data_IF_574065942241
#
_entry.id   IF_574065942241
#
_cell.length_a   1.000
_cell.length_b   1.000
_cell.length_c   1.000
_cell.angle_alpha   90.00
_cell.angle_beta   90.00
_cell.angle_gamma   90.00
#
_symmetry.space_group_name_H-M   'P 1'
#
loop_
_entity.id
_entity.type
_entity.pdbx_description
1 polymer ?
#
# COMPACT_ATOMS: atom_id res chain seq x y z
N UNK A 1 49.54 -7.43 -1.85
CA UNK A 1 48.69 -8.15 -0.69
C UNK A 1 47.75 -7.89 0.09
N UNK A 2 47.96 -6.45 0.34
CA UNK A 2 47.08 -5.58 1.37
C UNK A 2 45.83 -5.14 0.23
N UNK A 3 45.93 -4.78 -0.88
CA UNK A 3 44.96 -4.30 -1.89
C UNK A 3 43.91 -5.39 -2.18
N UNK A 4 44.11 -6.76 -2.18
CA UNK A 4 43.29 -8.02 -1.85
C UNK A 4 42.28 -7.87 -1.04
N UNK A 5 43.02 -7.64 0.24
CA UNK A 5 42.39 -7.11 1.50
C UNK A 5 40.91 -6.23 1.56
N UNK A 6 41.57 -5.17 0.85
CA UNK A 6 40.56 -3.82 1.21
C UNK A 6 39.68 -3.99 -0.16
N UNK A 7 39.72 -4.86 -1.12
CA UNK A 7 39.09 -4.85 -2.20
C UNK A 7 37.95 -6.31 -1.95
N UNK A 8 38.04 -7.10 -1.00
CA UNK A 8 37.28 -8.19 -0.41
C UNK A 8 36.24 -7.75 0.55
N UNK A 9 36.43 -6.71 1.57
CA UNK A 9 36.18 -6.09 2.32
C UNK A 9 34.58 -5.05 1.43
N UNK A 10 35.30 -4.55 0.55
CA UNK A 10 34.24 -3.42 0.36
C UNK A 10 33.59 -4.18 -0.66
N UNK A 11 33.80 -5.28 -1.44
CA UNK A 11 32.81 -6.70 -2.14
C UNK A 11 31.84 -6.80 -1.64
N UNK A 12 31.94 -7.25 0.36
CA UNK A 12 31.34 -7.81 1.26
C UNK A 12 30.35 -7.15 1.64
N UNK A 13 30.55 -5.98 0.91
CA UNK A 13 30.02 -5.23 2.05
C UNK A 13 28.23 -4.54 0.67
N UNK A 14 29.06 -4.33 -0.13
CA UNK A 14 28.46 -4.50 -1.36
C UNK A 14 27.05 -5.31 -1.30
N UNK A 15 27.24 -6.66 -1.34
CA UNK A 15 26.77 -7.78 -1.25
C UNK A 15 25.66 -7.98 -0.54
N UNK A 16 26.01 -7.65 0.81
CA UNK A 16 24.58 -7.26 1.78
C UNK A 16 24.19 -5.95 1.96
N UNK A 17 24.47 -5.30 1.28
CA UNK A 17 23.68 -4.10 1.09
C UNK A 17 22.57 -4.34 -0.08
N UNK A 18 23.32 -5.18 -1.84
CA UNK A 18 22.12 -5.75 -2.51
C UNK A 18 21.33 -6.96 -1.97
N UNK A 19 21.69 -7.36 -0.91
CA UNK A 19 20.50 -8.46 -0.19
C UNK A 19 19.32 -8.08 0.30
N UNK A 20 19.87 -7.01 1.15
CA UNK A 20 18.88 -6.15 1.80
C UNK A 20 17.95 -5.32 1.34
N UNK A 21 18.30 -4.82 0.27
CA UNK A 21 17.45 -4.33 -0.58
C UNK A 21 16.30 -5.48 -1.77
N UNK A 22 16.74 -6.54 -1.93
CA UNK A 22 16.08 -7.69 -2.32
C UNK A 22 15.10 -8.28 -1.36
N UNK A 23 15.40 -8.14 -0.11
CA UNK A 23 14.74 -8.21 0.78
C UNK A 23 13.25 -8.03 1.16
N UNK A 24 14.09 -6.03 1.38
CA UNK A 24 13.07 -5.42 1.22
C UNK A 24 11.41 -5.21 0.00
N UNK A 25 12.34 -5.41 -1.31
CA UNK A 25 11.20 -5.45 -2.13
C UNK A 25 10.06 -6.55 -2.04
N UNK A 26 10.35 -7.46 -1.17
CA UNK A 26 9.71 -8.74 -1.07
C UNK A 26 8.78 -8.80 0.18
N UNK A 27 9.12 -7.59 1.13
CA UNK A 27 7.92 -7.30 2.14
C UNK A 27 6.67 -7.16 1.80
N UNK A 28 6.29 -6.94 0.75
CA UNK A 28 4.93 -6.24 0.39
C UNK A 28 3.84 -7.01 0.12
N UNK A 29 3.22 -8.23 0.81
CA UNK A 29 2.08 -8.92 0.97
C UNK A 29 1.60 -9.56 -0.38
N UNK A 30 0.12 -9.12 0.14
CA UNK A 30 -0.80 -9.73 -0.95
C UNK A 30 -1.08 -8.80 -2.39
N UNK A 31 -1.63 -9.03 -3.12
CA UNK A 31 -1.90 -8.84 -3.93
C UNK A 31 -3.32 -8.78 -4.59
N UNK A 32 -4.20 -7.25 -5.13
CA UNK A 32 -5.57 -7.41 -5.24
C UNK A 32 -5.70 -6.75 -6.05
N UNK A 33 -6.31 -8.08 -6.92
CA UNK A 33 -6.74 -7.32 -8.76
C UNK A 33 -7.96 -7.44 -9.27
N UNK A 34 -9.28 -7.42 -8.26
CA UNK A 34 -10.63 -7.69 -8.38
C UNK A 34 -11.16 -6.64 -8.52
N UNK A 35 -10.11 -5.28 -8.99
CA UNK A 35 -10.92 -3.91 -9.38
C UNK A 35 -11.11 -3.57 -10.59
N UNK A 36 -10.78 -4.53 -11.72
CA UNK A 36 -11.08 -4.37 -13.08
C UNK A 36 -10.27 -3.39 -13.51
N UNK A 37 -9.84 -2.45 -12.58
CA UNK A 37 -9.04 -1.33 -13.44
C UNK A 37 -7.31 -1.22 -13.31
N UNK A 38 -6.70 -0.40 -13.94
CA UNK A 38 -5.33 -0.71 -13.41
C UNK A 38 -5.19 -0.42 -12.03
N UNK A 39 -5.50 0.92 -11.86
CA UNK A 39 -4.87 1.33 -10.45
C UNK A 39 -6.89 1.17 -9.65
N UNK A 40 -6.96 0.46 -8.13
CA UNK A 40 -7.71 0.29 -7.80
C UNK A 40 -7.88 0.83 -6.00
N UNK A 41 -8.37 1.73 -5.65
CA UNK A 41 -8.26 1.84 -4.42
C UNK A 41 -9.17 1.22 -3.47
N UNK A 42 -8.78 0.77 -2.65
CA UNK A 42 -10.09 0.33 -1.79
C UNK A 42 -9.70 0.30 -0.31
N UNK A 43 -10.93 0.68 0.20
CA UNK A 43 -10.93 0.61 2.05
C UNK A 43 -11.09 -0.51 2.21
N UNK A 44 -10.15 -1.00 3.62
CA UNK A 44 -10.71 -1.93 4.47
C UNK A 44 -11.10 -0.94 5.83
N UNK A 45 -12.69 -1.72 6.08
CA UNK A 45 -12.91 -1.17 7.38
C UNK A 45 -13.66 -2.04 8.02
N UNK A 46 -14.09 -1.90 9.35
CA UNK A 46 -14.57 -2.71 10.52
C UNK A 46 -16.51 -2.40 10.37
N UNK A 47 -16.94 -3.74 10.54
CA UNK A 47 -18.56 -3.47 9.88
C UNK A 47 -18.54 -2.20 11.51
N UNK A 48 -18.25 -2.76 12.45
CA UNK A 48 -19.05 -1.76 13.92
C UNK A 48 -18.25 -0.74 14.02
N UNK A 49 -17.62 -0.36 12.67
CA UNK A 49 -16.81 1.12 12.74
C UNK A 49 -17.25 1.72 11.61
N UNK A 50 -18.68 1.05 10.30
CA UNK A 50 -19.39 1.81 9.56
C UNK A 50 -19.15 3.09 9.23
N UNK A 51 -19.83 3.83 10.47
CA UNK A 51 -20.08 5.39 10.68
C UNK A 51 -18.97 6.21 10.38
N UNK A 52 -17.92 5.48 10.32
CA UNK A 52 -16.52 6.12 9.75
C UNK A 52 -15.58 5.71 8.10
N UNK A 53 -16.85 4.85 7.58
CA UNK A 53 -16.69 4.81 6.28
C UNK A 53 -16.34 6.26 5.47
N UNK A 54 -14.96 5.97 4.38
CA UNK A 54 -14.92 7.43 4.04
C UNK A 54 -15.93 7.38 2.92
N UNK A 55 -16.51 8.18 2.80
CA UNK A 55 -18.15 9.27 1.85
C UNK A 55 -17.32 9.28 1.02
N UNK A 56 -16.09 9.94 0.67
CA UNK A 56 -15.69 10.65 -0.87
C UNK A 56 -14.93 9.20 -1.69
N UNK A 57 -14.78 7.85 -1.17
CA UNK A 57 -14.69 6.97 -1.91
C UNK A 57 -14.66 6.27 -3.24
N UNK A 58 -16.16 6.84 -3.88
CA UNK A 58 -16.54 6.61 -4.95
C UNK A 58 -16.59 7.82 -5.77
N UNK A 59 -16.11 9.10 -5.28
CA UNK A 59 -15.70 10.52 -5.55
C UNK A 59 -14.52 10.61 -6.74
N UNK A 60 -13.28 9.22 -6.10
CA UNK A 60 -12.02 9.68 -6.99
C UNK A 60 -12.44 8.92 -8.37
N UNK A 61 -11.63 9.98 -9.29
CA UNK A 61 -11.22 9.63 -10.53
C UNK A 61 -10.49 8.70 -11.40
N UNK A 62 -10.99 8.31 -11.99
CA UNK A 62 -10.22 7.40 -13.30
C UNK A 62 -9.15 6.08 -12.09
N UNK A 63 -10.49 5.92 -11.30
CA UNK A 63 -9.85 4.21 -10.65
C UNK A 63 -10.60 3.54 -10.65
N UNK A 64 -10.83 2.50 -10.33
CA UNK A 64 -11.54 1.14 -9.55
C UNK A 64 -11.93 1.55 -8.17
N UNK A 65 -12.94 1.43 -7.44
CA UNK A 65 -12.62 1.64 -6.07
C UNK A 65 -13.56 0.40 -5.04
N UNK A 66 -13.37 -0.05 -4.44
CA UNK A 66 -13.97 -1.00 -3.58
C UNK A 66 -13.93 -0.57 -1.96
N UNK A 67 -14.92 -1.28 -1.74
CA UNK A 67 -15.26 -1.21 0.27
C UNK A 67 -14.88 -2.57 0.56
N UNK A 68 -14.03 -3.00 1.52
CA UNK A 68 -14.06 -4.48 1.75
C UNK A 68 -14.04 -4.45 3.64
N UNK A 69 -14.90 -5.19 4.30
CA UNK A 69 -15.47 -5.06 5.39
C UNK A 69 -14.33 -6.50 6.22
N UNK A 70 -13.51 -6.13 6.84
CA UNK A 70 -12.62 -6.82 7.73
C UNK A 70 -12.71 -8.24 8.61
N UNK A 71 -14.19 -8.26 8.92
CA UNK A 71 -15.18 -8.88 10.27
C UNK A 71 -14.84 -10.52 9.80
N UNK A 72 -14.96 -10.89 8.29
CA UNK A 72 -14.80 -11.82 7.72
C UNK A 72 -13.59 -12.44 7.19
N UNK A 73 -13.43 -13.27 6.93
CA UNK A 73 -12.13 -14.49 6.30
C UNK A 73 -10.82 -13.20 6.76
N UNK A 74 -9.75 -13.62 6.07
CA UNK A 74 -8.30 -13.08 6.09
C UNK A 74 -7.89 -11.83 6.31
N UNK A 75 -8.50 -10.92 5.70
CA UNK A 75 -8.25 -9.49 4.75
C UNK A 75 -7.77 -8.42 5.90
N UNK A 76 -7.97 -8.97 6.82
CA UNK A 76 -7.09 -8.21 8.05
C UNK A 76 -5.42 -8.61 8.13
N UNK A 77 -5.41 -9.83 8.35
CA UNK A 77 -4.04 -10.33 8.20
C UNK A 77 -2.96 -10.23 6.81
N UNK A 78 -3.86 -10.54 5.64
CA UNK A 78 -3.63 -10.67 4.67
C UNK A 78 -2.72 -9.25 3.81
N UNK A 79 -3.49 -7.80 4.23
CA UNK A 79 -3.55 -6.94 4.07
C UNK A 79 -2.81 -5.97 5.32
N UNK A 80 -2.33 -6.89 6.83
CA UNK A 80 -1.39 -6.36 7.35
C UNK A 80 -2.34 -4.88 7.93
N UNK A 81 -3.88 -4.77 7.99
CA UNK A 81 -5.08 -3.72 8.88
C UNK A 81 -4.52 -3.77 10.05
N UNK A 82 -3.93 -2.45 10.58
CA UNK A 82 -3.57 -2.25 12.15
C UNK A 82 -4.79 -1.63 12.49
N UNK A 83 -4.89 -0.48 11.61
CA UNK A 83 -5.72 0.74 12.20
C UNK A 83 -7.02 1.24 10.94
N UNK A 84 -8.08 0.31 10.91
CA UNK A 84 -9.02 0.61 10.20
C UNK A 84 -9.96 2.23 10.31
N UNK A 85 -10.10 3.25 9.36
CA UNK A 85 -10.58 2.33 8.30
C UNK A 85 -9.03 2.21 7.78
N UNK A 86 -8.34 1.39 6.82
CA UNK A 86 -7.24 1.77 5.94
C UNK A 86 -7.83 1.93 4.25
N UNK A 87 -7.47 2.97 3.60
CA UNK A 87 -7.47 2.66 2.43
C UNK A 87 -5.72 2.72 1.78
N UNK A 88 -6.12 1.47 0.31
CA UNK A 88 -4.56 1.09 0.01
C UNK A 88 -4.91 1.30 -1.20
N UNK A 89 -3.82 1.92 -2.16
CA UNK A 89 -4.00 2.20 -3.64
C UNK A 89 -3.29 1.28 -4.04
N UNK A 90 -4.28 0.48 -5.07
CA UNK A 90 -3.00 -0.58 -5.83
C UNK A 90 -2.86 -0.28 -7.62
N UNK A 91 -1.24 -0.97 -7.93
CA UNK A 91 -1.32 -0.28 -9.29
C UNK A 91 -0.81 -1.76 -9.87
N UNK A 92 -1.81 -2.43 -10.81
CA UNK A 92 -2.04 -3.67 -11.56
C UNK A 92 -1.40 -4.81 -10.00
N UNK A 93 -2.26 -4.68 -9.54
CA UNK A 93 -2.66 -5.37 -7.89
C UNK A 93 -1.55 -5.43 -6.91
N UNK A 94 -0.61 -4.30 -7.15
CA UNK A 94 0.20 -4.18 -6.27
C UNK A 94 0.16 -2.92 -5.07
N UNK A 95 0.22 -2.35 -3.90
CA UNK A 95 0.33 -1.51 -2.97
C UNK A 95 1.03 -0.83 -3.24
N UNK A 96 1.28 0.61 -3.69
CA UNK A 96 2.12 1.67 -4.13
C UNK A 96 1.69 2.37 -2.45
N UNK A 97 0.12 2.89 -2.27
CA UNK A 97 0.29 3.70 -1.17
C UNK A 97 -0.58 3.29 0.25
N UNK A 98 -0.47 3.54 1.14
CA UNK A 98 -1.24 3.39 1.97
C UNK A 98 -1.67 4.56 3.03
N UNK A 99 -3.20 4.64 3.63
CA UNK A 99 -3.50 5.92 4.39
C UNK A 99 -4.31 5.15 5.87
N UNK A 100 -3.13 5.16 6.78
CA UNK A 100 -4.69 4.31 7.81
C UNK A 100 -5.36 5.44 8.99
N UNK A 101 -5.92 4.81 9.59
CA UNK A 101 -7.07 5.17 10.08
C UNK A 101 -6.04 5.96 11.92
N UNK A 102 -6.58 6.77 11.98
CA UNK A 102 -5.85 7.09 13.22
C UNK A 102 -6.38 6.45 15.11
N UNK A 103 -5.76 6.66 15.85
CA UNK A 103 -6.09 6.02 17.07
C UNK A 103 -7.72 6.01 17.11
N UNK A 104 -8.52 7.07 16.57
CA UNK A 104 -9.78 7.10 16.94
C UNK A 104 -10.66 6.34 15.66
N UNK A 105 -10.09 5.70 15.09
CA UNK A 105 -10.30 4.76 13.62
C UNK A 105 -11.41 5.87 13.12
N UNK A 106 -10.72 6.74 12.73
CA UNK A 106 -11.08 7.89 11.50
C UNK A 106 -9.97 8.13 10.79
N UNK A 107 -10.47 8.20 9.35
CA UNK A 107 -9.59 8.58 8.20
C UNK A 107 -9.57 10.17 8.29
N UNK A 108 -7.73 10.47 8.54
CA UNK A 108 -7.21 11.50 8.23
C UNK A 108 -7.26 12.34 6.88
N UNK A 109 -6.95 10.94 6.06
CA UNK A 109 -6.39 11.38 4.59
C UNK A 109 -7.48 12.36 3.88
N UNK A 110 -7.36 13.11 3.01
CA UNK A 110 -8.58 13.87 2.66
C UNK A 110 -8.58 13.20 0.91
N UNK A 111 -9.92 13.42 0.49
CA UNK A 111 -10.12 12.76 -0.79
C UNK A 111 -9.23 13.95 -2.14
N UNK A 112 -8.64 15.01 -1.41
CA UNK A 112 -7.67 15.77 -2.24
C UNK A 112 -6.06 15.01 -2.23
N UNK A 113 -5.98 14.64 -1.20
CA UNK A 113 -4.75 13.87 -1.22
C UNK A 113 -4.69 12.58 -1.99
N UNK A 114 -5.48 11.95 -1.63
CA UNK A 114 -5.68 10.87 -2.05
C UNK A 114 -6.17 10.59 -3.84
N UNK A 115 -6.58 11.62 -4.27
CA UNK A 115 -6.56 11.95 -5.56
C UNK A 115 -5.47 12.39 -6.17
N UNK A 116 -4.47 13.46 -5.55
CA UNK A 116 -3.20 13.78 -6.01
C UNK A 116 -2.15 12.61 -6.20
N UNK A 117 -2.57 12.12 -5.30
CA UNK A 117 -1.58 10.82 -5.09
C UNK A 117 -1.98 10.23 -6.22
N UNK A 118 -3.15 9.52 -6.77
CA UNK A 118 -3.53 9.15 -7.99
C UNK A 118 -3.38 10.02 -9.51
N UNK A 119 -3.45 10.73 -9.46
CA UNK A 119 -2.84 11.67 -10.14
C UNK A 119 -1.43 11.42 -10.56
N UNK A 120 -0.46 11.61 -9.53
CA UNK A 120 0.52 11.22 -9.52
C UNK A 120 1.48 9.81 -10.00
N UNK A 121 0.72 8.82 -9.25
CA UNK A 121 0.97 7.75 -10.58
C UNK A 121 0.54 7.21 -11.49
N UNK A 122 -0.25 8.04 -12.39
CA UNK A 122 -1.24 8.09 -13.41
C UNK A 122 0.37 8.75 -14.39
N UNK A 123 0.84 9.98 -13.81
CA UNK A 123 1.72 10.06 -14.90
C UNK A 123 3.02 9.52 -14.87
N UNK A 124 3.54 9.04 -13.70
CA UNK A 124 4.68 8.06 -13.41
C UNK A 124 4.70 6.88 -14.56
N UNK A 125 3.23 6.48 -14.68
CA UNK A 125 3.11 5.35 -15.40
C UNK A 125 2.80 5.77 -16.59
N UNK A 126 3.18 6.71 -17.59
CA UNK A 126 2.37 7.11 -18.83
C UNK A 126 3.64 6.83 -20.01
#
# INVERSE_FOLDING_TARGET
MKKDYTTWKLMAGYILVVILMLMSSNATGQTYDKCGEDICVVEFNASWNSANNVDWLNDLSEVGTKRISIDGGTWKTDFSIVAPPTIIIFLNGKEVKRYQGNIMMEMEATEEEVQEKIDEIIMENM
#
